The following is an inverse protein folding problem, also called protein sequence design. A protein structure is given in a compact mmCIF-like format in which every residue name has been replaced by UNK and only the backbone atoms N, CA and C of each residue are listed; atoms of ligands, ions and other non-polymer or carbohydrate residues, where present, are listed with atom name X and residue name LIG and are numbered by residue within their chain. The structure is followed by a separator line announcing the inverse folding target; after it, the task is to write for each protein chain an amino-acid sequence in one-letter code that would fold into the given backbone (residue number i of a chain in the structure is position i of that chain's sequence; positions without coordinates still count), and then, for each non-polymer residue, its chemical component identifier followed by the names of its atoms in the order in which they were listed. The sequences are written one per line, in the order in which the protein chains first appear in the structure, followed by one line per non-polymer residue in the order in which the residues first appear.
data_IF_975739931586
#
_entry.id   IF_975739931586
#
_cell.length_a   1.000
_cell.length_b   1.000
_cell.length_c   1.000
_cell.angle_alpha   90.00
_cell.angle_beta   90.00
_cell.angle_gamma   90.00
#
_symmetry.space_group_name_H-M   'P 1'
#
loop_
_entity.id
_entity.type
_entity.pdbx_description
1 polymer ?
#
# COMPACT_ATOMS: atom_id res chain seq x y z
N UNK A 1 -7.84 24.70 -10.73
CA UNK A 1 -7.36 24.53 -9.49
C UNK A 1 -7.59 22.72 -8.67
N UNK A 2 -6.87 21.64 -8.59
CA UNK A 2 -6.39 20.36 -8.30
C UNK A 2 -7.41 20.32 -7.40
N UNK A 3 -8.30 19.71 -7.40
CA UNK A 3 -8.99 19.68 -5.86
C UNK A 3 -8.22 18.48 -4.80
N UNK A 4 -7.93 18.72 -3.95
CA UNK A 4 -7.19 17.78 -3.24
C UNK A 4 -8.21 16.53 -2.68
N UNK A 5 -9.03 15.87 -3.41
CA UNK A 5 -9.81 15.27 -2.91
C UNK A 5 -9.38 13.70 -3.29
N UNK A 6 -8.63 12.96 -1.70
CA UNK A 6 -8.19 11.59 -1.59
C UNK A 6 -7.00 11.70 -0.83
N UNK A 7 -6.70 12.46 0.35
CA UNK A 7 -5.55 12.61 0.96
C UNK A 7 -5.93 11.13 1.51
N UNK A 8 -6.61 10.40 1.99
CA UNK A 8 -6.77 9.08 2.65
C UNK A 8 -5.96 7.84 1.35
N UNK A 9 -6.20 7.76 0.51
CA UNK A 9 -5.43 7.22 -0.47
C UNK A 9 -4.10 6.89 -0.42
N UNK A 10 -3.22 8.41 -0.11
CA UNK A 10 -1.65 8.18 -0.52
C UNK A 10 -1.44 8.08 0.61
N UNK A 11 -1.59 7.93 1.57
CA UNK A 11 -0.96 7.88 3.21
C UNK A 11 -0.43 6.52 3.03
N UNK A 12 -1.23 5.39 2.71
CA UNK A 12 -0.65 3.81 2.50
C UNK A 12 0.79 3.85 1.37
N UNK A 13 0.55 4.55 0.06
CA UNK A 13 1.89 4.33 -0.58
C UNK A 13 2.98 4.90 0.53
N UNK A 14 2.55 6.30 0.81
CA UNK A 14 4.07 6.98 1.57
C UNK A 14 4.45 6.60 2.40
N UNK A 15 3.65 5.73 3.44
CA UNK A 15 4.72 4.62 4.84
C UNK A 15 4.77 3.71 4.00
N UNK A 16 4.23 3.10 3.27
CA UNK A 16 4.97 1.67 2.38
C UNK A 16 6.52 2.54 1.76
N UNK A 17 6.75 3.57 1.16
CA UNK A 17 7.58 4.11 0.72
C UNK A 17 8.45 4.51 2.09
N UNK A 18 8.37 4.90 3.14
CA UNK A 18 8.60 5.22 4.19
C UNK A 18 9.24 3.85 4.71
N UNK A 19 8.70 3.36 4.86
CA UNK A 19 9.01 1.74 5.56
C UNK A 19 10.00 0.91 4.65
N UNK A 20 9.97 1.48 3.37
CA UNK A 20 10.91 0.87 2.61
C UNK A 20 12.78 1.11 2.83
N UNK A 21 12.10 2.53 2.69
CA UNK A 21 13.63 3.52 2.86
C UNK A 21 14.56 2.81 3.92
N UNK A 22 13.45 2.52 5.27
CA UNK A 22 13.90 2.47 6.84
C UNK A 22 14.72 1.19 6.49
N UNK A 23 13.90 0.25 5.94
CA UNK A 23 14.22 -1.37 5.68
C UNK A 23 15.74 -1.50 5.10
N UNK A 24 15.94 -0.43 3.82
CA UNK A 24 17.44 -0.80 3.45
C UNK A 24 18.30 -0.23 3.91
N UNK A 25 17.90 0.67 5.04
CA UNK A 25 19.49 1.28 5.79
C UNK A 25 20.53 0.12 6.58
N UNK A 26 20.13 -0.76 6.70
CA UNK A 26 21.12 -1.94 7.31
C UNK A 26 21.32 -2.77 5.98
N UNK A 27 20.74 -2.51 5.57
CA UNK A 27 21.77 -3.32 3.82
C UNK A 27 22.64 -2.84 2.79
N UNK A 28 22.22 -1.68 3.13
CA UNK A 28 23.00 -0.83 1.85
C UNK A 28 24.56 -0.42 1.80
N UNK A 29 24.97 -0.79 0.31
CA UNK A 29 26.36 -0.31 0.45
C UNK A 29 26.77 0.48 -0.75
N UNK A 30 27.25 1.90 -0.04
CA UNK A 30 27.41 3.04 -0.49
C UNK A 30 28.29 3.97 -0.19
N UNK A 31 29.32 4.22 -1.01
CA UNK A 31 30.45 4.91 -1.26
C UNK A 31 30.60 6.16 0.63
N UNK A 32 29.31 6.80 0.59
CA UNK A 32 28.80 7.79 2.22
C UNK A 32 28.21 6.99 2.80
N UNK A 33 27.76 5.35 2.96
CA UNK A 33 27.23 4.82 4.06
C UNK A 33 27.15 3.38 3.69
N UNK A 34 27.58 2.48 4.56
CA UNK A 34 27.29 1.10 4.44
C UNK A 34 26.87 0.92 6.27
N UNK A 35 25.80 -0.09 5.66
CA UNK A 35 24.78 -0.50 6.77
C UNK A 35 25.38 -2.17 7.51
N UNK A 36 24.74 -2.00 8.80
CA UNK A 36 25.40 -3.12 9.73
C UNK A 36 25.35 -4.28 9.40
N UNK A 37 24.75 -4.75 8.43
CA UNK A 37 24.52 -5.77 7.83
C UNK A 37 25.27 -6.30 6.58
N UNK A 38 25.69 -5.11 6.10
CA UNK A 38 26.67 -5.33 4.65
C UNK A 38 27.94 -6.15 5.23
N UNK A 39 28.78 -6.04 5.70
CA UNK A 39 29.64 -6.68 6.63
C UNK A 39 29.19 -8.34 6.36
N UNK A 40 28.34 -8.85 7.40
CA UNK A 40 27.68 -10.01 6.68
C UNK A 40 27.08 -10.42 5.93
N UNK A 41 27.08 -10.07 4.70
CA UNK A 41 27.04 -10.07 3.34
C UNK A 41 27.81 -10.48 2.50
N UNK A 42 29.15 -9.82 2.89
CA UNK A 42 30.18 -10.23 2.04
C UNK A 42 30.70 -8.56 0.98
N UNK A 43 29.64 -7.60 1.38
CA UNK A 43 29.87 -7.28 1.07
C UNK A 43 28.81 -6.15 -0.38
N UNK A 44 27.86 -7.64 -0.69
CA UNK A 44 26.78 -7.22 -1.20
C UNK A 44 26.21 -6.05 -1.26
N UNK A 45 25.38 -5.20 -2.22
CA UNK A 45 24.32 -5.02 -1.82
C UNK A 45 23.07 -5.51 -1.92
N UNK A 46 22.34 -5.29 -1.30
CA UNK A 46 21.04 -6.37 -1.29
C UNK A 46 19.75 -5.17 -1.09
N UNK A 47 20.41 -3.92 -0.71
CA UNK A 47 19.31 -2.82 -0.02
C UNK A 47 17.95 -2.40 -1.53
N UNK A 48 18.38 -2.64 -2.55
CA UNK A 48 17.26 -2.66 -3.17
C UNK A 48 16.13 -3.45 -3.21
N UNK A 49 16.89 -4.86 -2.76
CA UNK A 49 15.36 -5.88 -2.91
C UNK A 49 15.02 -5.51 -1.34
N UNK A 50 15.66 -5.48 -0.42
CA UNK A 50 15.07 -5.46 0.57
C UNK A 50 13.72 -4.25 0.63
N UNK A 51 14.20 -2.98 0.11
CA UNK A 51 13.25 -2.06 -0.12
C UNK A 51 12.56 -1.92 -1.03
N UNK A 52 12.35 -3.16 -1.87
CA UNK A 52 11.45 -3.29 -2.66
C UNK A 52 10.27 -4.47 -2.09
N UNK A 53 10.66 -5.16 -1.50
CA UNK A 53 9.75 -6.40 -1.21
C UNK A 53 9.21 -5.86 0.01
N UNK A 54 9.74 -5.09 0.82
CA UNK A 54 9.37 -4.30 2.07
C UNK A 54 8.11 -3.65 1.97
N UNK A 55 8.78 -2.42 1.07
CA UNK A 55 7.35 -1.92 0.52
C UNK A 55 6.19 -2.22 -0.36
N UNK A 56 6.99 -3.23 -1.40
CA UNK A 56 5.37 -3.82 -1.99
C UNK A 56 4.46 -4.59 -0.76
N UNK A 57 5.46 -5.68 0.35
CA UNK A 57 4.68 -6.44 1.14
C UNK A 57 3.27 -5.46 2.21
N UNK A 58 4.21 -4.13 2.28
CA UNK A 58 3.68 -3.42 3.51
C UNK A 58 2.66 -2.93 2.77
N UNK A 59 2.77 -2.24 1.58
CA UNK A 59 1.42 -1.37 0.97
C UNK A 59 0.36 -2.28 0.42
N UNK A 60 0.78 -3.79 -0.07
CA UNK A 60 -0.57 -5.27 -0.15
C UNK A 60 -0.93 -5.02 1.22
N UNK A 61 -0.36 -5.34 2.66
CA UNK A 61 -0.87 -5.60 3.46
C UNK A 61 -2.07 -4.65 4.34
N UNK A 62 -1.65 -3.42 3.80
CA UNK A 62 -2.39 -2.15 3.88
C UNK A 62 -3.34 -2.23 3.17
N UNK A 63 -3.51 -2.79 1.64
CA UNK A 63 -4.60 -2.09 0.68
C UNK A 63 -5.59 -3.41 1.24
N UNK A 64 -5.04 -4.41 1.71
CA UNK A 64 -5.79 -5.84 2.02
C UNK A 64 -6.59 -6.18 2.85
N UNK A 65 -6.14 -5.19 4.19
CA UNK A 65 -6.86 -4.55 5.29
C UNK A 65 -7.99 -3.58 4.90
N UNK A 66 -7.81 -2.78 4.40
CA UNK A 66 -8.47 -1.76 4.04
C UNK A 66 -9.63 -2.51 2.95
N UNK A 67 -9.74 -3.14 1.91
CA UNK A 67 -10.49 -3.82 1.37
C UNK A 67 -11.46 -4.66 2.00
N UNK A 68 -11.04 -5.53 3.55
CA UNK A 68 -11.70 -6.06 4.26
C UNK A 68 -12.77 -5.18 4.96
N UNK A 69 -12.05 -4.15 5.75
CA UNK A 69 -13.12 -2.72 6.28
C UNK A 69 -14.03 -2.75 5.73
N UNK A 70 -13.77 -2.07 4.41
CA UNK A 70 -14.81 -1.47 3.83
C UNK A 70 -15.92 -2.77 2.89
N UNK A 71 -15.61 -3.79 3.41
CA UNK A 71 -16.50 -4.90 3.01
C UNK A 71 -17.55 -5.34 4.46
N UNK A 72 -18.70 -4.35 4.28
CA UNK A 72 -19.80 -4.52 5.02
C UNK A 72 -20.54 -5.53 3.67
N UNK A 73 -21.04 -6.15 4.45
CA UNK A 73 -22.54 -6.92 3.52
C UNK A 73 -23.66 -6.22 4.02
N UNK A 74 -24.91 -5.67 4.06
CA UNK A 74 -25.86 -5.39 4.09
C UNK A 74 -26.34 -4.01 4.63
N UNK A 75 -27.64 -3.62 3.76
CA UNK A 75 -28.35 -2.58 4.27
C UNK A 75 -28.83 -1.42 3.49
N UNK A 76 -29.90 -2.05 2.88
CA UNK A 76 -31.12 -1.34 1.73
C UNK A 76 -31.06 -1.38 0.51
N UNK A 77 -32.28 -2.23 0.87
CA UNK A 77 -33.53 -2.29 -0.46
C UNK A 77 -33.79 -0.82 -1.09
N UNK A 78 -33.46 -1.25 -2.48
CA UNK A 78 -34.44 -0.38 -3.36
C UNK A 78 -35.62 -1.21 -3.86
N UNK A 79 -36.94 -0.93 -2.93
CA UNK A 79 -38.13 -1.64 -3.53
C UNK A 79 -38.69 -1.28 -4.84
N UNK A 80 -38.70 -2.54 -5.64
CA UNK A 80 -38.98 -3.01 -7.04
C UNK A 80 -39.89 -1.96 -7.52
N UNK A 81 -39.30 -1.10 -8.46
CA UNK A 81 -39.63 -0.20 -9.75
C UNK A 81 -40.68 -1.12 -10.59
N UNK A 82 -41.75 -0.70 -9.91
CA UNK A 82 -43.06 -0.96 -10.40
C UNK A 82 -42.75 -0.02 -11.83
N UNK A 83 -43.20 -0.53 -12.79
CA UNK A 83 -42.84 -0.22 -13.99
C UNK A 83 -44.78 -0.25 -14.02
N UNK A 84 -44.85 0.70 -14.08
CA UNK A 84 -46.31 0.80 -14.79
C UNK A 84 -46.89 -0.16 -16.16
N UNK A 85 -47.15 -1.24 -16.03
CA UNK A 85 -48.07 -2.16 -17.27
C UNK A 85 -48.77 -1.53 -17.99
N UNK A 86 -48.58 -1.07 -19.47
CA UNK A 86 -49.86 -0.53 -20.21
C UNK A 86 -50.68 -1.63 -20.22
N UNK A 87 -51.49 -0.39 -20.04
CA UNK A 87 -53.14 -1.32 -19.91
C UNK A 87 -53.26 -1.18 -21.79
N UNK A 88 -53.46 -2.74 -22.01
CA UNK A 88 -54.12 -2.83 -23.45
C UNK A 88 -55.16 -3.61 -22.69
#
# INVERSE_FOLDING_TARGET
MATWEGADYRWPGLLAYLAGVLLQLPFIDSALFSGSMVRVLGGADVSWLVGWLGAAGLYWLMMRRARRVGGRPGGGEAPARRLPRPRR
#
